data_IF_728571579233
#
_entry.id   IF_728571579233
#
_cell.length_a   1.000
_cell.length_b   1.000
_cell.length_c   1.000
_cell.angle_alpha   90.00
_cell.angle_beta   90.00
_cell.angle_gamma   90.00
#
_symmetry.space_group_name_H-M   'P 1'
#
loop_
_entity.id
_entity.type
_entity.pdbx_description
1 polymer ?
#
# COMPACT_ATOMS: atom_id res chain seq x y z
N UNK A 1 0.90 2.02 -15.18
CA UNK A 1 0.71 2.89 -14.61
C UNK A 1 0.64 3.14 -13.00
N UNK A 2 1.38 4.21 -12.52
CA UNK A 2 1.45 4.88 -11.22
C UNK A 2 0.44 5.18 -10.57
N UNK A 3 0.35 3.85 -9.57
CA UNK A 3 -0.54 4.44 -8.27
C UNK A 3 0.03 4.45 -6.52
N UNK A 4 -0.46 6.04 -6.61
CA UNK A 4 -0.25 6.78 -4.76
C UNK A 4 -1.51 5.92 -3.98
N UNK A 5 -0.69 5.28 -2.56
CA UNK A 5 -2.03 4.52 -1.71
C UNK A 5 -1.01 5.68 -0.48
N UNK A 6 -2.27 6.19 0.07
CA UNK A 6 -1.99 6.60 1.75
C UNK A 6 -2.09 5.42 2.47
N UNK A 7 -1.36 5.33 3.18
CA UNK A 7 -1.75 4.90 5.22
C UNK A 7 -1.78 3.25 4.13
N UNK A 8 -0.91 2.59 3.26
CA UNK A 8 -0.77 1.24 2.83
C UNK A 8 -0.43 0.69 3.77
N UNK A 9 0.64 0.67 4.78
CA UNK A 9 0.89 -0.17 5.62
C UNK A 9 -0.61 -0.55 6.69
N UNK A 10 -1.28 0.12 6.43
CA UNK A 10 -2.41 -0.34 7.55
C UNK A 10 -3.07 -2.09 7.26
N UNK A 11 -4.14 -2.03 7.90
CA UNK A 11 -4.60 -3.15 7.67
C UNK A 11 -5.62 -3.84 5.98
N UNK A 12 -6.23 -2.45 5.66
CA UNK A 12 -6.83 -2.62 4.17
C UNK A 12 -6.15 -2.29 3.61
N UNK A 13 -4.91 -1.45 3.53
CA UNK A 13 -3.99 -0.69 2.72
C UNK A 13 -3.18 -1.44 2.53
N UNK A 14 -2.37 -2.29 3.22
CA UNK A 14 -1.40 -3.47 2.81
C UNK A 14 -1.98 -4.89 1.85
N UNK A 15 -3.58 -5.09 2.07
CA UNK A 15 -4.27 -5.87 1.52
C UNK A 15 -4.96 -5.55 0.13
N UNK A 16 -4.91 -4.02 -0.59
CA UNK A 16 -4.97 -3.43 -1.61
C UNK A 16 -3.77 -3.36 -2.16
N UNK A 17 -2.90 -3.24 -2.02
CA UNK A 17 -1.14 -2.99 -2.24
C UNK A 17 -1.02 -4.22 -2.61
N UNK A 18 -0.97 -5.26 -1.73
CA UNK A 18 -0.89 -6.76 -2.27
C UNK A 18 -1.46 -7.41 -3.69
N UNK A 19 -2.70 -6.99 -4.08
CA UNK A 19 -4.10 -7.43 -4.79
C UNK A 19 -3.36 -6.54 -6.11
N UNK A 20 -3.41 -5.03 -5.98
CA UNK A 20 -2.52 -4.64 -7.36
C UNK A 20 -1.14 -5.14 -7.56
N UNK A 21 -0.22 -5.49 -7.05
CA UNK A 21 0.74 -5.65 -7.42
C UNK A 21 0.39 -7.26 -7.93
N UNK A 22 0.07 -7.81 -7.46
CA UNK A 22 -0.85 -9.52 -8.12
C UNK A 22 -1.38 -9.26 -9.16
N UNK A 23 -2.27 -8.64 -9.51
CA UNK A 23 -3.10 -8.64 -10.54
C UNK A 23 -2.83 -7.45 -12.00
N UNK A 24 -2.22 -6.71 -11.18
CA UNK A 24 -1.88 -5.21 -12.25
C UNK A 24 -0.28 -4.99 -12.20
N UNK A 25 -0.16 -4.52 -13.61
CA UNK A 25 1.53 -4.04 -13.78
C UNK A 25 1.46 -2.60 -13.20
N UNK A 26 1.35 -1.75 -12.05
CA UNK A 26 0.93 -0.85 -11.64
C UNK A 26 2.12 -0.64 -11.01
N UNK A 27 2.45 0.26 -10.71
CA UNK A 27 4.20 0.62 -9.70
C UNK A 27 3.40 1.63 -8.61
N UNK A 28 3.25 0.99 -7.30
CA UNK A 28 2.90 1.17 -6.19
C UNK A 28 3.72 1.91 -5.46
N UNK A 29 3.37 3.20 -5.40
CA UNK A 29 3.80 4.37 -4.37
C UNK A 29 3.30 4.54 -2.92
N UNK A 30 3.22 3.77 -1.71
CA UNK A 30 2.90 4.07 -0.33
C UNK A 30 3.36 4.93 0.23
N UNK A 31 2.54 6.04 0.37
CA UNK A 31 3.13 6.73 1.51
C UNK A 31 1.93 6.36 3.08
N UNK A 32 2.97 6.21 3.97
CA UNK A 32 2.68 6.16 5.24
C UNK A 32 3.27 6.95 6.51
N UNK A 33 2.60 7.40 7.31
CA UNK A 33 3.06 7.80 8.38
C UNK A 33 3.57 6.93 9.66
N UNK A 34 3.34 5.43 9.89
CA UNK A 34 3.51 4.37 10.29
C UNK A 34 3.19 4.58 11.76
N UNK A 35 2.13 5.79 12.16
CA UNK A 35 1.76 5.69 13.42
C UNK A 35 0.70 4.82 14.39
N UNK A 36 -0.08 4.03 13.23
CA UNK A 36 -0.75 3.05 12.97
C UNK A 36 -0.71 1.88 13.53
N UNK A 37 0.79 1.38 12.03
CA UNK A 37 1.36 -0.01 12.08
C UNK A 37 2.61 0.17 12.13
N UNK A 38 2.85 -0.46 13.75
CA UNK A 38 3.61 -0.08 14.58
C UNK A 38 5.17 -0.42 14.72
N UNK A 39 4.60 -1.35 13.55
CA UNK A 39 6.64 -1.97 13.13
C UNK A 39 6.14 -3.03 11.77
N UNK A 40 6.51 -2.53 10.80
CA UNK A 40 7.08 -2.81 9.17
C UNK A 40 7.71 -4.13 9.32
#
# INVERSE_FOLDING_TARGET
>A
MCTTITGGAGFIGSALIRHIISEREDVVLNLDKLTYAGNL
#
